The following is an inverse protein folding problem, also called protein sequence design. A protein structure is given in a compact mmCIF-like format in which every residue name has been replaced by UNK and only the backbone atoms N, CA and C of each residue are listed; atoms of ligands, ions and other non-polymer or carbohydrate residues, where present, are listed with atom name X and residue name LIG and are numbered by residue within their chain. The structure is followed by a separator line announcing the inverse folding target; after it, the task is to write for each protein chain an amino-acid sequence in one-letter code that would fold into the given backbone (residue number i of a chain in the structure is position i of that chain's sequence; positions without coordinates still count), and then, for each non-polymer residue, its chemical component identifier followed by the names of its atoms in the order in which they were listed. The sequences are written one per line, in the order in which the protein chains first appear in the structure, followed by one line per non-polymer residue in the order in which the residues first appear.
data_IF_297806484351
#
_entry.id   IF_297806484351
#
_cell.length_a   1.000
_cell.length_b   1.000
_cell.length_c   1.000
_cell.angle_alpha   90.00
_cell.angle_beta   90.00
_cell.angle_gamma   90.00
#
_symmetry.space_group_name_H-M   'P 1'
#
loop_
_entity.id
_entity.type
_entity.pdbx_description
1 polymer ?
#
# COMPACT_ATOMS: atom_id res chain seq x y z
N UNK A 1 -2.26 -6.98 -17.14
CA UNK A 1 -2.05 -8.57 -16.20
C UNK A 1 -0.63 -9.14 -16.73
N UNK A 2 0.19 -7.86 -16.77
CA UNK A 2 2.20 -8.62 -17.28
C UNK A 2 2.24 -9.83 -15.81
N UNK A 3 2.99 -10.74 -16.61
CA UNK A 3 2.73 -12.09 -15.86
C UNK A 3 4.35 -13.01 -15.59
N UNK A 4 4.99 -13.15 -15.16
CA UNK A 4 6.24 -13.59 -14.71
C UNK A 4 6.33 -14.76 -14.39
N UNK A 5 6.83 -15.81 -15.15
CA UNK A 5 6.73 -16.88 -14.62
C UNK A 5 8.29 -17.86 -14.52
N UNK A 6 8.41 -19.25 -13.97
CA UNK A 6 9.63 -19.85 -13.41
C UNK A 6 9.46 -21.29 -14.08
N UNK A 7 10.23 -21.76 -14.44
CA UNK A 7 10.14 -23.19 -15.03
C UNK A 7 9.18 -23.96 -15.98
N UNK A 8 9.11 -23.26 -16.79
CA UNK A 8 7.71 -23.27 -18.37
C UNK A 8 8.01 -24.30 -19.25
N UNK A 9 7.34 -24.98 -19.34
CA UNK A 9 6.42 -25.83 -20.30
C UNK A 9 5.69 -25.13 -21.15
N UNK A 10 6.38 -24.25 -22.17
CA UNK A 10 5.69 -23.88 -23.65
C UNK A 10 5.49 -24.77 -24.79
N UNK A 11 3.91 -24.78 -24.57
CA UNK A 11 3.52 -25.60 -25.82
C UNK A 11 3.07 -24.58 -26.97
N UNK A 12 3.74 -24.28 -27.96
CA UNK A 12 3.52 -23.33 -29.23
C UNK A 12 2.42 -24.06 -30.28
N UNK A 13 1.71 -23.35 -30.85
CA UNK A 13 0.79 -24.65 -31.53
C UNK A 13 1.04 -24.18 -32.77
N UNK A 14 1.18 -25.63 -33.06
CA UNK A 14 1.67 -26.82 -34.39
C UNK A 14 3.60 -26.31 -34.06
N UNK A 15 4.16 -26.87 -32.44
CA UNK A 15 5.14 -26.77 -32.39
C UNK A 15 5.22 -27.76 -31.38
N UNK A 16 6.44 -28.42 -31.37
CA UNK A 16 7.00 -29.74 -29.90
C UNK A 16 6.98 -28.76 -28.71
N UNK A 17 6.72 -29.25 -27.13
CA UNK A 17 6.87 -28.67 -26.10
C UNK A 17 8.48 -27.98 -25.82
N UNK A 18 8.00 -26.70 -25.33
CA UNK A 18 9.76 -26.38 -24.92
C UNK A 18 10.16 -25.67 -23.50
N UNK A 19 11.08 -26.40 -22.76
CA UNK A 19 11.31 -25.93 -21.47
C UNK A 19 11.89 -24.78 -21.43
N UNK A 20 11.73 -23.88 -20.34
CA UNK A 20 12.83 -22.73 -20.37
C UNK A 20 12.39 -22.62 -18.51
N UNK A 21 13.69 -21.49 -18.27
CA UNK A 21 13.93 -21.42 -16.70
C UNK A 21 13.20 -19.96 -16.30
N UNK A 22 12.70 -19.34 -17.70
CA UNK A 22 12.36 -17.67 -17.49
C UNK A 22 11.40 -17.12 -18.15
N UNK A 23 10.15 -16.96 -17.98
CA UNK A 23 9.20 -16.32 -19.28
C UNK A 23 8.35 -15.02 -18.84
N UNK A 24 8.23 -14.03 -19.49
CA UNK A 24 7.07 -12.87 -19.42
C UNK A 24 6.58 -12.52 -20.04
N UNK A 25 5.05 -12.60 -19.89
CA UNK A 25 3.81 -12.19 -20.77
C UNK A 25 3.51 -11.14 -20.61
N UNK A 26 3.33 -10.10 -22.03
CA UNK A 26 2.59 -9.07 -21.70
C UNK A 26 1.56 -8.72 -21.20
N UNK A 27 0.83 -8.50 -20.33
CA UNK A 27 -0.59 -8.73 -19.81
C UNK A 27 -2.04 -8.83 -20.99
N UNK A 28 -1.39 -7.53 -22.12
CA UNK A 28 -2.41 -7.43 -23.14
C UNK A 28 -2.94 -8.80 -23.99
N UNK A 29 -1.77 -9.53 -24.03
CA UNK A 29 -1.75 -10.89 -25.05
C UNK A 29 -2.42 -12.56 -24.33
N UNK A 30 -3.04 -11.88 -22.68
CA UNK A 30 -3.52 -13.10 -21.99
C UNK A 30 -4.89 -13.06 -22.23
N UNK A 31 -5.25 -14.21 -22.20
CA UNK A 31 -6.89 -14.74 -22.55
C UNK A 31 -7.64 -15.27 -21.00
N UNK A 32 -6.52 -16.38 -20.76
CA UNK A 32 -6.98 -16.70 -19.46
C UNK A 32 -6.28 -16.94 -19.06
N UNK A 33 -6.73 -17.49 -17.49
CA UNK A 33 -5.71 -18.13 -16.61
C UNK A 33 -6.71 -19.87 -16.08
N UNK A 34 -5.48 -20.46 -16.23
CA UNK A 34 -6.04 -21.61 -15.26
C UNK A 34 -5.28 -21.61 -13.67
N UNK A 35 -6.32 -21.48 -12.31
CA UNK A 35 -5.54 -21.30 -11.36
C UNK A 35 -6.08 -22.58 -10.56
N UNK A 36 -5.24 -23.00 -9.67
CA UNK A 36 -5.25 -24.02 -8.69
C UNK A 36 -6.19 -24.23 -8.07
N UNK A 37 -7.24 -25.32 -7.73
CA UNK A 37 -8.76 -25.56 -7.49
C UNK A 37 -8.83 -25.35 -6.45
N UNK A 38 -7.51 -25.05 -5.60
CA UNK A 38 -7.36 -24.86 -4.00
C UNK A 38 -7.64 -23.49 -3.78
N UNK A 39 -7.11 -22.71 -4.40
CA UNK A 39 -7.31 -21.33 -4.08
C UNK A 39 -8.63 -20.72 -3.96
N UNK A 40 -8.57 -20.17 -2.68
CA UNK A 40 -9.96 -19.75 -2.26
C UNK A 40 -10.56 -18.02 -2.43
N UNK A 41 -11.06 -17.95 -3.72
CA UNK A 41 -11.62 -16.90 -4.59
C UNK A 41 -12.31 -16.32 -3.66
N UNK A 42 -13.28 -16.55 -2.93
CA UNK A 42 -14.25 -16.08 -2.11
C UNK A 42 -13.43 -15.17 -0.97
N UNK A 43 -12.52 -15.33 -0.04
CA UNK A 43 -11.66 -15.03 0.85
C UNK A 43 -10.87 -14.04 -0.05
N UNK A 44 -10.70 -14.19 -1.30
CA UNK A 44 -9.52 -13.50 -2.10
C UNK A 44 -10.15 -11.93 -2.71
N UNK A 45 -11.18 -12.05 -2.93
CA UNK A 45 -12.18 -11.43 -3.95
C UNK A 45 -12.82 -10.13 -2.43
N UNK A 46 -12.87 -10.44 -1.17
CA UNK A 46 -13.58 -9.30 -0.65
C UNK A 46 -12.32 -8.51 -0.47
N UNK A 47 -13.27 -7.23 -1.22
CA UNK A 47 -12.67 -6.01 -0.56
C UNK A 47 -12.17 -6.00 0.50
N UNK A 48 -10.67 -5.45 0.57
CA UNK A 48 -10.31 -5.08 1.70
C UNK A 48 -11.34 -3.66 1.95
N UNK A 49 -11.77 -3.02 2.34
CA UNK A 49 -12.38 -1.57 3.48
C UNK A 49 -11.30 -1.37 3.49
N UNK A 50 -10.37 0.06 3.51
CA UNK A 50 -8.97 0.61 3.44
C UNK A 50 -9.24 0.66 4.75
N UNK A 51 -8.41 0.09 5.62
CA UNK A 51 -8.33 0.37 7.13
C UNK A 51 -7.75 1.53 7.29
N UNK A 52 -9.20 2.58 7.32
CA UNK A 52 -9.09 4.00 8.36
C UNK A 52 -7.91 3.78 9.17
N UNK A 53 -6.82 5.01 9.17
CA UNK A 53 -5.91 5.19 10.22
C UNK A 53 -6.64 6.18 10.40
N UNK A 54 -6.65 6.28 12.13
CA UNK A 54 -7.38 7.11 12.68
C UNK A 54 -6.45 8.28 12.65
N UNK A 55 -7.26 9.26 12.01
CA UNK A 55 -6.13 10.63 12.10
C UNK A 55 -6.13 10.83 13.49
N UNK A 56 -4.73 11.59 13.26
CA UNK A 56 -4.13 11.89 14.83
C UNK A 56 -5.28 12.87 15.20
N UNK A 57 -5.11 12.94 16.50
CA UNK A 57 -5.66 13.85 17.15
C UNK A 57 -5.04 15.32 17.03
N UNK A 58 -5.58 16.08 15.97
CA UNK A 58 -4.77 17.40 15.78
C UNK A 58 -5.19 18.47 17.11
N UNK A 59 -4.24 18.04 18.10
CA UNK A 59 -3.94 18.85 19.38
C UNK A 59 -3.09 20.57 19.00
N UNK A 60 -4.35 21.09 18.66
CA UNK A 60 -3.83 22.80 17.93
C UNK A 60 -5.01 23.65 17.81
N UNK A 61 -5.67 23.62 18.79
CA UNK A 61 -6.66 24.87 19.23
C UNK A 61 -6.05 25.88 20.67
N UNK A 62 -5.73 26.72 20.16
CA UNK A 62 -4.93 27.48 21.06
C UNK A 62 -6.41 28.22 21.38
N UNK A 63 -7.12 27.69 22.95
CA UNK A 63 -8.12 28.34 23.79
C UNK A 63 -7.55 29.91 24.50
N UNK A 64 -7.43 30.54 23.76
CA UNK A 64 -7.47 31.93 24.45
C UNK A 64 -8.43 32.18 25.72
N UNK A 65 -7.35 31.82 27.19
CA UNK A 65 -7.60 32.23 28.52
C UNK A 65 -6.81 32.94 28.66
N UNK A 66 -6.85 34.30 29.15
CA UNK A 66 -6.25 35.31 29.76
C UNK A 66 -6.88 34.43 31.43
N UNK A 67 -5.07 34.87 32.26
CA UNK A 67 -5.54 35.33 33.63
C UNK A 67 -3.69 35.91 33.88
N UNK A 68 -3.87 37.08 34.20
CA UNK A 68 -2.85 37.22 34.81
C UNK A 68 -2.32 36.87 36.79
N UNK A 69 -1.46 37.41 37.10
CA UNK A 69 -0.67 37.18 38.30
C UNK A 69 0.70 37.34 38.32
N UNK A 70 1.68 38.58 38.14
CA UNK A 70 2.22 39.30 38.97
C UNK A 70 2.42 38.88 40.14
N UNK A 71 3.64 39.79 40.38
CA UNK A 71 4.85 39.64 40.84
C UNK A 71 6.20 39.51 40.61
N UNK A 72 7.64 40.10 40.45
CA UNK A 72 7.62 41.58 40.87
C UNK A 72 9.09 41.98 40.88
N UNK A 73 9.66 42.57 41.29
CA UNK A 73 11.29 43.16 41.31
C UNK A 73 12.30 42.78 40.23
N UNK A 74 12.98 43.79 40.19
CA UNK A 74 13.56 45.00 40.25
C UNK A 74 14.94 45.45 40.11
N UNK A 75 15.19 46.68 39.28
CA UNK A 75 16.68 46.82 39.29
C UNK A 75 17.32 47.02 38.15
N UNK A 76 17.92 48.47 37.76
CA UNK A 76 19.43 48.93 37.25
C UNK A 76 18.89 49.13 35.68
N UNK A 77 18.51 50.66 35.57
CA UNK A 77 19.70 51.73 35.78
C UNK A 77 20.91 51.70 34.50
N UNK A 78 21.62 52.14 34.04
CA UNK A 78 21.12 53.69 33.22
C UNK A 78 22.20 53.84 32.39
N UNK A 79 22.13 54.96 31.41
CA UNK A 79 22.85 55.99 30.51
C UNK A 79 23.96 54.65 29.54
#
# INVERSE_FOLDING_TARGET
MNTHLKTVKLTMKGKNPVTMDHLSVRGNNIRYYILPDSLNLETLLVEETPRVKPKKPTAGRPVGRGRGRGRGRGRGRGR
#
